data_IF_582816096860
#
_entry.id   IF_582816096860
#
_cell.length_a   1.000
_cell.length_b   1.000
_cell.length_c   1.000
_cell.angle_alpha   90.00
_cell.angle_beta   90.00
_cell.angle_gamma   90.00
#
_symmetry.space_group_name_H-M   'P 1'
#
loop_
_entity.id
_entity.type
_entity.pdbx_description
1 polymer ?
#
# COMPACT_ATOMS: atom_id res chain seq x y z
N UNK A 1 -18.81 -14.30 10.01
CA UNK A 1 -18.09 -13.71 8.79
C UNK A 1 -17.10 -12.92 9.28
N UNK A 2 -16.10 -13.15 9.17
CA UNK A 2 -15.23 -11.88 9.32
C UNK A 2 -13.98 -11.42 8.29
N UNK A 3 -14.33 -10.51 7.72
CA UNK A 3 -13.68 -9.88 6.95
C UNK A 3 -12.44 -8.58 7.53
N UNK A 4 -11.34 -8.40 7.54
CA UNK A 4 -10.54 -7.13 8.02
C UNK A 4 -9.55 -6.61 6.36
N UNK A 5 -9.83 -4.98 6.08
CA UNK A 5 -8.98 -4.48 5.18
C UNK A 5 -8.26 -3.82 6.00
N UNK A 6 -6.76 -3.38 5.61
CA UNK A 6 -6.22 -3.03 6.06
C UNK A 6 -5.73 -1.74 4.70
N UNK A 7 -5.77 -0.67 5.22
CA UNK A 7 -5.65 1.21 4.41
C UNK A 7 -4.45 1.39 4.80
N UNK A 8 -3.56 2.25 4.10
CA UNK A 8 -2.71 3.24 4.82
C UNK A 8 -3.54 4.33 4.77
N UNK A 9 -3.60 5.36 5.60
CA UNK A 9 -4.39 6.62 5.46
C UNK A 9 -3.49 8.19 5.30
N UNK A 10 -2.32 7.79 4.91
CA UNK A 10 -1.84 9.11 4.42
C UNK A 10 -0.98 8.48 2.96
N UNK A 11 0.18 8.76 2.80
CA UNK A 11 0.58 8.73 1.52
C UNK A 11 1.36 7.35 1.25
N UNK A 12 1.07 6.54 2.19
CA UNK A 12 2.10 5.60 2.25
C UNK A 12 3.10 5.40 3.06
N UNK A 13 3.81 4.18 3.52
CA UNK A 13 5.13 4.13 4.59
C UNK A 13 4.43 3.76 6.22
N UNK A 14 2.85 4.08 6.34
CA UNK A 14 2.52 4.45 7.34
C UNK A 14 2.52 2.77 8.70
N UNK A 15 3.06 2.39 8.25
CA UNK A 15 3.74 0.59 8.90
C UNK A 15 2.55 -0.30 8.83
N UNK A 16 1.93 -0.19 7.58
CA UNK A 16 1.02 -1.54 7.43
C UNK A 16 1.41 -2.67 7.34
N UNK A 17 2.78 -3.46 7.07
CA UNK A 17 3.47 -4.41 6.55
C UNK A 17 3.65 -5.16 8.04
N UNK A 18 3.59 -4.15 9.41
CA UNK A 18 3.93 -4.59 10.43
C UNK A 18 2.49 -4.77 11.27
N UNK A 19 1.48 -4.45 10.91
CA UNK A 19 -0.16 -4.61 11.25
C UNK A 19 -0.85 -5.38 10.32
N UNK A 20 -0.41 -5.64 9.47
CA UNK A 20 -0.62 -6.69 8.24
C UNK A 20 -0.32 -8.52 8.70
N UNK A 21 1.26 -8.22 9.09
CA UNK A 21 1.61 -9.39 9.79
C UNK A 21 1.11 -9.85 11.15
N UNK A 22 0.74 -8.61 12.41
CA UNK A 22 0.30 -8.99 13.29
C UNK A 22 -1.06 -9.70 12.84
N UNK A 23 -1.62 -9.21 12.36
CA UNK A 23 -3.71 -9.52 12.03
C UNK A 23 -3.38 -10.89 11.35
N UNK A 24 -2.71 -10.59 10.20
CA UNK A 24 -2.12 -12.46 9.49
C UNK A 24 -2.22 -13.22 10.67
N UNK A 25 -1.79 -13.42 11.54
CA UNK A 25 -1.99 -14.40 12.93
C UNK A 25 -3.48 -15.00 12.95
N UNK A 26 -3.92 -13.80 13.02
CA UNK A 26 -5.69 -14.20 13.15
C UNK A 26 -6.36 -14.64 12.29
N UNK A 27 -6.13 -14.47 11.10
CA UNK A 27 -6.53 -14.72 9.58
C UNK A 27 -6.25 -16.02 9.27
N UNK A 28 -7.65 -16.84 8.57
CA UNK A 28 -7.32 -17.93 7.65
C UNK A 28 -7.02 -17.84 6.44
N UNK A 29 -7.57 -16.76 5.44
CA UNK A 29 -6.62 -16.37 4.46
C UNK A 29 -6.32 -14.72 4.47
N UNK A 30 -5.08 -14.59 3.81
CA UNK A 30 -4.60 -13.47 3.68
C UNK A 30 -4.28 -12.78 2.06
N UNK A 31 -4.97 -12.16 1.51
CA UNK A 31 -5.19 -11.64 0.23
C UNK A 31 -4.95 -10.15 0.01
N UNK A 32 -3.97 -10.07 -1.01
CA UNK A 32 -3.15 -8.78 -1.41
C UNK A 32 -4.41 -8.11 -2.65
N UNK A 33 -5.27 -6.97 -3.52
CA UNK A 33 -6.06 -6.57 -3.89
C UNK A 33 -5.81 -5.88 -4.79
N UNK A 34 -4.42 -5.44 -4.69
CA UNK A 34 -3.71 -3.90 -5.58
C UNK A 34 -2.72 -3.69 -5.78
N UNK A 35 -2.13 -3.17 -6.97
CA UNK A 35 -0.97 -2.55 -6.88
C UNK A 35 -0.22 -3.80 -7.62
N UNK A 36 1.25 -3.87 -7.10
CA UNK A 36 2.04 -4.80 -8.00
C UNK A 36 3.32 -4.88 -6.97
N UNK A 37 4.94 -5.04 -7.74
CA UNK A 37 6.08 -4.98 -7.08
C UNK A 37 6.50 -4.10 -7.22
N UNK A 38 6.00 -2.69 -6.85
CA UNK A 38 6.01 -1.71 -6.67
C UNK A 38 5.94 -1.52 -4.85
N UNK A 39 5.06 -2.50 -4.17
CA UNK A 39 5.10 -2.25 -3.06
C UNK A 39 6.02 -3.05 -2.49
N UNK A 40 6.25 -2.83 -1.24
CA UNK A 40 7.67 -3.39 -0.65
C UNK A 40 7.40 -3.18 0.82
N UNK A 41 7.00 -4.33 1.57
CA UNK A 41 6.97 -4.63 3.32
C UNK A 41 8.59 -5.52 3.54
N UNK A 42 8.59 -5.49 4.86
CA UNK A 42 9.48 -6.33 5.56
C UNK A 42 8.72 -6.51 6.74
N UNK A 43 8.60 -8.12 6.88
CA UNK A 43 8.24 -9.09 7.98
C UNK A 43 9.42 -9.90 8.19
N UNK A 44 9.16 -9.76 10.00
CA UNK A 44 10.55 -10.21 10.45
C UNK A 44 9.73 -11.71 11.28
N UNK A 45 9.94 -12.77 10.53
CA UNK A 45 9.32 -13.88 10.82
C UNK A 45 10.90 -15.46 11.95
N UNK A 46 10.61 -15.78 12.60
CA UNK A 46 11.88 -16.64 13.49
C UNK A 46 12.75 -15.93 13.50
N UNK A 47 12.66 -14.73 13.99
CA UNK A 47 14.01 -13.34 13.47
C UNK A 47 14.70 -13.02 12.57
N UNK A 48 14.01 -13.74 11.69
CA UNK A 48 15.07 -13.40 10.23
C UNK A 48 13.91 -12.28 9.63
N UNK A 49 14.63 -11.40 9.04
CA UNK A 49 14.00 -10.84 7.93
C UNK A 49 13.81 -10.90 6.51
N UNK A 50 12.42 -10.51 6.21
CA UNK A 50 12.19 -10.75 5.03
C UNK A 50 11.51 -9.93 4.55
N UNK A 51 11.77 -9.48 2.62
CA UNK A 51 11.10 -8.65 2.36
C UNK A 51 10.48 -8.85 0.91
N UNK A 52 9.24 -8.46 0.90
CA UNK A 52 8.11 -9.07 0.13
C UNK A 52 8.00 -7.92 -0.93
N UNK A 53 7.07 -8.26 -1.74
CA UNK A 53 6.82 -7.37 -2.97
C UNK A 53 5.37 -7.66 -3.18
N UNK A 54 4.85 -8.78 -3.99
CA UNK A 54 3.61 -9.39 -4.75
C UNK A 54 3.40 -10.08 -3.46
N UNK A 55 3.48 -11.22 -2.85
CA UNK A 55 3.55 -12.29 -2.23
C UNK A 55 2.86 -11.43 -0.45
N UNK A 56 1.64 -11.84 -0.10
CA UNK A 56 1.03 -11.72 1.06
C UNK A 56 1.50 -11.91 2.10
N UNK A 57 1.41 -11.45 3.40
CA UNK A 57 2.12 -11.17 4.58
C UNK A 57 1.97 -12.65 5.32
N UNK A 58 0.68 -13.14 5.25
CA UNK A 58 0.62 -14.91 5.84
C UNK A 58 1.05 -16.04 5.14
N UNK A 59 1.93 -15.93 4.21
CA UNK A 59 2.96 -16.69 3.50
C UNK A 59 3.59 -17.75 4.11
N UNK A 60 4.27 -17.67 5.63
CA UNK A 60 4.89 -17.83 6.68
C UNK A 60 4.42 -19.22 7.07
N UNK A 61 2.63 -19.13 7.01
CA UNK A 61 1.89 -19.68 7.95
C UNK A 61 1.54 -20.65 6.80
N UNK A 62 1.82 -22.23 6.90
CA UNK A 62 1.45 -23.45 5.75
C UNK A 62 0.01 -23.63 5.94
N UNK A 63 -0.57 -23.13 6.78
CA UNK A 63 -1.95 -23.51 7.09
C UNK A 63 -2.83 -22.77 6.84
N UNK A 64 -2.37 -20.98 6.13
CA UNK A 64 -3.30 -20.34 5.64
C UNK A 64 -2.96 -20.27 4.30
N UNK A 65 -4.43 -19.41 3.86
CA UNK A 65 -4.26 -19.34 2.08
C UNK A 65 -3.84 -17.66 2.08
N UNK A 66 -2.94 -17.68 1.00
CA UNK A 66 -1.91 -16.81 0.69
C UNK A 66 -2.62 -16.00 -1.02
N UNK A 67 -3.44 -14.99 -1.15
CA UNK A 67 -3.93 -15.09 -2.44
C UNK A 67 -3.49 -13.44 -2.97
N UNK A 68 -3.03 -13.72 -4.41
CA UNK A 68 -2.69 -12.13 -5.11
C UNK A 68 -4.50 -12.29 -5.99
N UNK A 69 -4.73 -11.12 -5.50
CA UNK A 69 -6.23 -11.11 -6.51
C UNK A 69 -5.75 -10.43 -7.94
N UNK A 70 -7.29 -9.97 -8.56
CA UNK A 70 -7.16 -9.81 -9.62
C UNK A 70 -6.83 -8.65 -10.01
N UNK A 71 -7.16 -7.37 -8.84
CA UNK A 71 -6.21 -5.96 -8.69
C UNK A 71 -5.18 -6.24 -8.98
N UNK A 72 -4.22 -6.60 -8.61
CA UNK A 72 -2.82 -6.62 -8.49
C UNK A 72 -2.62 -6.64 -10.15
N UNK A 73 -1.02 -5.95 -10.68
CA UNK A 73 -0.63 -6.26 -12.00
C UNK A 73 0.47 -7.19 -11.57
N UNK A 74 0.89 -8.33 -11.97
CA UNK A 74 1.82 -9.36 -11.60
C UNK A 74 3.05 -9.12 -12.67
N UNK A 75 4.52 -9.17 -11.93
CA UNK A 75 5.31 -9.14 -13.52
C UNK A 75 6.12 -10.57 -12.59
N UNK A 76 5.87 -11.47 -14.16
CA UNK A 76 5.72 -13.14 -13.73
C UNK A 76 7.65 -13.33 -12.98
N UNK A 77 7.93 -12.61 -13.55
CA UNK A 77 9.64 -12.66 -13.27
C UNK A 77 9.59 -12.61 -12.18
N UNK A 78 9.21 -11.22 -11.64
CA UNK A 78 9.49 -10.37 -10.44
C UNK A 78 9.05 -11.53 -9.44
N UNK A 79 7.67 -12.26 -9.51
CA UNK A 79 7.14 -13.07 -8.85
C UNK A 79 7.50 -14.41 -8.50
N UNK A 80 8.68 -15.06 -9.52
CA UNK A 80 9.78 -16.21 -9.64
C UNK A 80 10.90 -16.16 -8.64
N UNK A 81 10.92 -14.84 -8.62
CA UNK A 81 12.43 -14.18 -8.24
C UNK A 81 12.25 -14.28 -6.42
N UNK A 82 10.91 -13.65 -6.46
CA UNK A 82 10.27 -13.97 -5.07
C UNK A 82 10.18 -15.25 -4.07
N UNK A 83 9.27 -16.44 -5.03
CA UNK A 83 9.31 -17.39 -4.59
C UNK A 83 10.12 -18.42 -4.70
N UNK A 84 11.73 -17.79 -5.59
CA UNK A 84 13.26 -18.67 -5.42
C UNK A 84 13.52 -18.03 -4.17
N UNK A 85 13.55 -16.77 -3.43
CA UNK A 85 13.98 -16.41 -2.46
C UNK A 85 13.39 -16.85 -1.15
N UNK A 86 11.81 -17.08 -1.17
CA UNK A 86 11.14 -17.65 -0.09
C UNK A 86 12.10 -19.34 0.19
N UNK A 87 11.60 -19.94 -0.87
CA UNK A 87 12.45 -21.23 -1.05
C UNK A 87 13.67 -21.65 -0.78
N UNK A 88 14.67 -21.06 -1.23
CA UNK A 88 16.15 -20.69 -0.65
C UNK A 88 16.60 -20.35 0.63
N UNK A 89 14.89 -20.25 1.79
CA UNK A 89 15.19 -19.80 2.92
C UNK A 89 13.87 -20.96 3.47
N UNK A 90 14.12 -22.11 3.17
CA UNK A 90 12.79 -22.80 3.41
C UNK A 90 11.47 -22.48 3.87
N UNK A 91 10.95 -21.34 3.60
CA UNK A 91 9.53 -20.90 3.42
C UNK A 91 8.75 -21.78 2.41
N UNK A 92 7.82 -22.99 2.85
CA UNK A 92 6.65 -23.20 1.09
C UNK A 92 6.18 -22.13 0.80
N UNK A 93 5.89 -22.42 -0.46
CA UNK A 93 5.08 -21.39 -0.74
C UNK A 93 3.50 -22.26 -1.46
N UNK A 94 3.14 -23.55 -1.43
CA UNK A 94 2.38 -24.64 -1.97
C UNK A 94 0.75 -23.53 -1.17
N UNK A 95 0.78 -23.02 -0.47
CA UNK A 95 -0.79 -21.89 0.01
C UNK A 95 -0.55 -20.77 -0.88
N UNK A 96 0.34 -20.67 -2.05
CA UNK A 96 -0.35 -19.71 -2.69
C UNK A 96 -0.97 -19.38 -3.63
N UNK A 97 -2.01 -18.83 -3.92
CA UNK A 97 -2.96 -18.80 -5.04
C UNK A 97 -3.16 -17.68 -5.39
N UNK A 98 -2.71 -17.14 -6.98
CA UNK A 98 -2.47 -16.43 -8.05
C UNK A 98 -3.54 -16.18 -8.44
N UNK A 99 -4.61 -15.18 -9.33
CA UNK A 99 -5.53 -15.25 -9.94
C UNK A 99 -5.70 -15.08 -10.91
N UNK A 100 -6.11 -15.89 -12.07
CA UNK A 100 -6.34 -16.07 -13.64
C UNK A 100 -6.91 -14.91 -14.08
N UNK A 101 -7.16 -13.85 -13.63
CA UNK A 101 -7.68 -12.48 -14.13
C UNK A 101 -6.52 -11.30 -13.89
N UNK A 102 -5.84 -11.61 -12.84
CA UNK A 102 -4.80 -10.96 -12.90
C UNK A 102 -3.97 -10.14 -13.92
N UNK A 103 -3.60 -9.03 -14.43
CA UNK A 103 -2.43 -8.88 -15.15
C UNK A 103 -1.58 -8.45 -15.19
N UNK A 104 -0.64 -9.27 -16.82
CA UNK A 104 0.55 -9.58 -16.48
C UNK A 104 1.59 -8.15 -16.92
N UNK A 105 2.85 -7.91 -16.23
CA UNK A 105 3.64 -6.90 -16.50
C UNK A 105 4.79 -7.88 -17.29
N UNK A 106 4.77 -6.84 -18.68
CA UNK A 106 5.78 -7.55 -19.74
C UNK A 106 7.10 -6.48 -19.64
N UNK A 107 7.91 -6.78 -20.71
CA UNK A 107 8.97 -5.82 -20.91
C UNK A 107 8.97 -4.49 -21.22
N UNK A 108 8.27 -4.69 -21.84
CA UNK A 108 7.00 -2.87 -22.88
C UNK A 108 6.68 -2.33 -21.88
N UNK A 109 5.88 -2.41 -20.48
CA UNK A 109 5.83 -2.37 -19.53
C UNK A 109 6.83 -1.23 -19.01
N UNK A 110 7.39 -2.35 -18.37
CA UNK A 110 8.95 -1.51 -17.73
C UNK A 110 9.28 -0.47 -18.70
N UNK A 111 10.02 -0.64 -20.17
CA UNK A 111 10.32 0.07 -20.77
C UNK A 111 9.74 1.50 -21.24
N UNK A 112 8.34 1.68 -20.92
CA UNK A 112 7.48 2.47 -21.28
C UNK A 112 7.14 3.67 -20.20
N UNK A 113 7.45 2.90 -18.98
CA UNK A 113 7.21 3.46 -17.68
C UNK A 113 8.82 4.39 -17.68
N UNK A 114 10.06 3.29 -17.82
CA UNK A 114 10.99 4.21 -17.47
C UNK A 114 11.66 5.66 -19.19
N UNK A 115 10.18 4.92 -20.09
CA UNK A 115 10.74 5.94 -21.13
C UNK A 115 9.81 7.68 -20.93
N UNK A 116 8.49 7.09 -20.45
CA UNK A 116 7.58 8.31 -20.00
C UNK A 116 8.11 9.03 -19.03
N UNK A 117 8.62 8.70 -17.56
CA UNK A 117 9.19 9.64 -16.68
C UNK A 117 10.77 10.50 -16.70
N UNK A 118 11.33 9.44 -17.79
CA UNK A 118 11.97 10.73 -18.23
C UNK A 118 11.85 11.60 -19.16
N UNK A 119 10.63 11.42 -20.38
CA UNK A 119 10.61 12.52 -21.09
C UNK A 119 9.71 13.27 -20.21
N UNK A 120 9.17 13.66 -19.20
CA UNK A 120 8.23 14.44 -17.98
C UNK A 120 9.47 15.49 -17.27
N UNK A 121 10.83 15.37 -17.68
CA UNK A 121 11.95 16.54 -17.02
C UNK A 121 11.70 16.84 -15.52
N UNK A 122 10.94 18.12 -15.42
CA UNK A 122 10.69 18.46 -14.13
C UNK A 122 10.07 17.84 -13.61
N UNK A 123 8.80 17.64 -14.40
CA UNK A 123 7.06 17.16 -14.24
C UNK A 123 7.81 15.56 -13.18
N UNK A 124 8.30 14.91 -13.11
CA UNK A 124 8.73 13.97 -13.00
C UNK A 124 7.47 13.07 -11.63
N UNK A 125 6.50 12.23 -11.79
CA UNK A 125 5.68 11.77 -10.97
C UNK A 125 6.65 10.94 -9.92
N UNK A 126 7.76 10.45 -9.98
CA UNK A 126 8.58 9.57 -9.46
C UNK A 126 8.31 8.20 -9.76
N UNK A 127 8.09 7.65 -10.54
CA UNK A 127 7.50 6.25 -10.67
C UNK A 127 8.75 5.07 -10.12
N UNK A 128 7.87 3.92 -9.58
CA UNK A 128 9.46 2.78 -9.43
C UNK A 128 9.88 2.03 -10.58
N UNK A 129 9.74 2.83 -11.83
CA UNK A 129 10.10 2.29 -13.04
C UNK A 129 9.67 0.84 -12.74
N UNK A 130 8.70 0.49 -12.29
CA UNK A 130 8.18 -1.26 -12.89
C UNK A 130 7.25 -1.37 -13.20
N UNK A 131 6.49 -0.66 -14.50
CA UNK A 131 5.91 -1.19 -15.55
C UNK A 131 4.06 -1.23 -14.74
N UNK A 132 4.11 -0.34 -14.09
CA UNK A 132 2.52 -0.36 -13.05
C UNK A 132 1.55 0.05 -13.98
N UNK A 133 1.89 1.44 -14.10
CA UNK A 133 0.99 2.51 -14.77
C UNK A 133 0.74 2.13 -16.06
N UNK A 134 1.96 1.52 -17.05
CA UNK A 134 1.27 1.35 -18.24
C UNK A 134 0.75 -0.20 -18.27
N UNK A 135 0.87 -1.29 -17.08
CA UNK A 135 -0.11 -2.66 -17.47
C UNK A 135 -0.94 -2.20 -16.52
N UNK A 136 -1.39 -0.86 -16.05
CA UNK A 136 -3.08 -0.86 -15.38
C UNK A 136 -3.86 0.37 -16.65
N UNK A 137 -2.95 0.60 -18.12
CA UNK A 137 -3.16 1.36 -18.66
C UNK A 137 -3.57 0.53 -19.42
N UNK A 138 -3.21 -0.69 -20.23
CA UNK A 138 -3.59 -1.40 -20.95
C UNK A 138 -4.79 -2.29 -20.78
N UNK A 139 -4.77 -2.53 -19.06
CA UNK A 139 -6.10 -3.08 -18.74
C UNK A 139 -7.17 -2.10 -19.11
N UNK A 140 -7.00 -0.99 -18.92
CA UNK A 140 -8.50 0.21 -18.93
C UNK A 140 -8.44 0.47 -20.35
N UNK A 141 -7.35 0.16 -21.56
CA UNK A 141 -7.94 0.22 -22.77
C UNK A 141 -7.98 -1.10 -23.24
N UNK A 142 -8.07 -2.33 -22.21
CA UNK A 142 -8.85 -3.41 -22.84
C UNK A 142 -7.74 -4.35 -24.28
N UNK A 143 -6.32 -3.95 -23.76
CA UNK A 143 -5.03 -4.76 -24.49
C UNK A 143 -4.28 -5.72 -23.33
N UNK A 144 -4.65 -5.69 -22.17
CA UNK A 144 -3.94 -6.12 -21.11
C UNK A 144 -3.58 -7.70 -21.35
N UNK A 145 -3.14 -8.46 -20.69
CA UNK A 145 -2.63 -10.11 -21.41
C UNK A 145 -2.38 -10.41 -19.43
N UNK A 146 -4.09 -11.32 -19.54
CA UNK A 146 -4.06 -11.89 -18.25
C UNK A 146 -3.16 -13.07 -18.01
N UNK A 147 -3.22 -13.65 -16.70
CA UNK A 147 -2.18 -15.02 -16.47
C UNK A 147 -2.95 -16.16 -17.03
N UNK A 148 -4.41 -15.97 -17.47
CA UNK A 148 -5.11 -17.03 -17.84
C UNK A 148 -4.14 -17.22 -19.02
N UNK A 149 -4.29 -16.27 -19.94
CA UNK A 149 -3.80 -16.07 -20.97
C UNK A 149 -2.23 -16.39 -21.60
N UNK A 150 -1.90 -15.95 -20.63
CA UNK A 150 -0.27 -16.44 -19.97
C UNK A 150 0.18 -18.04 -20.15
N UNK A 151 -1.36 -18.26 -19.82
CA UNK A 151 -1.07 -19.94 -19.71
C UNK A 151 -1.06 -20.85 -21.28
N UNK A 152 -1.59 -20.12 -22.00
CA UNK A 152 -2.68 -20.41 -23.16
C UNK A 152 -1.54 -19.89 -24.00
N UNK A 153 -0.92 -20.89 -24.67
CA UNK A 153 0.08 -20.71 -26.16
C UNK A 153 -0.05 -19.98 -27.10
N UNK A 154 -1.41 -20.24 -27.55
CA UNK A 154 -1.76 -19.46 -28.89
C UNK A 154 -2.84 -18.13 -28.24
N UNK A 155 -3.15 -18.08 -27.56
CA UNK A 155 -3.56 -17.19 -26.96
C UNK A 155 -2.78 -16.00 -26.63
N UNK A 156 -1.85 -16.63 -25.61
CA UNK A 156 -0.58 -15.50 -25.45
C UNK A 156 0.23 -14.60 -26.54
N UNK A 157 -0.07 -15.68 -27.54
CA UNK A 157 0.86 -15.08 -28.56
C UNK A 157 0.43 -14.15 -29.64
N UNK A 158 -0.92 -14.75 -29.86
CA UNK A 158 -1.40 -13.92 -30.57
C UNK A 158 -1.75 -12.36 -30.18
N UNK A 159 -2.42 -12.17 -28.54
CA UNK A 159 -2.19 -11.02 -28.04
C UNK A 159 -0.74 -10.14 -27.69
N UNK A 160 0.22 -11.02 -27.60
CA UNK A 160 1.41 -9.97 -27.74
C UNK A 160 1.82 -9.83 -28.88
N UNK A 161 1.46 -10.58 -30.22
CA UNK A 161 2.20 -9.84 -31.47
C UNK A 161 1.03 -8.78 -32.20
N UNK A 162 -0.08 -8.92 -31.32
CA UNK A 162 -1.08 -7.42 -31.74
C UNK A 162 -0.39 -6.38 -31.14
N UNK A 163 -0.19 -6.47 -29.49
CA UNK A 163 0.17 -5.66 -28.58
C UNK A 163 1.53 -4.82 -28.97
N UNK A 164 2.70 -5.44 -29.45
CA UNK A 164 3.86 -5.19 -29.85
C UNK A 164 3.59 -4.28 -30.99
N UNK A 165 2.68 -4.21 -32.44
CA UNK A 165 2.40 -3.80 -33.01
C UNK A 165 2.36 -2.11 -32.86
N UNK A 166 1.87 -1.67 -31.88
CA UNK A 166 1.41 -0.55 -30.96
C UNK A 166 2.54 -0.01 -29.96
N UNK A 167 3.05 -1.15 -29.42
CA UNK A 167 3.80 -0.63 -28.31
C UNK A 167 5.04 -0.56 -28.83
N UNK A 168 5.63 -1.01 -30.14
CA UNK A 168 7.01 -1.12 -31.21
C UNK A 168 7.04 0.52 -32.03
N UNK A 169 5.61 0.70 -32.51
CA UNK A 169 5.50 2.05 -33.32
C UNK A 169 5.32 2.85 -32.56
N UNK A 170 5.22 3.45 -30.66
CA UNK A 170 5.35 3.92 -29.65
C UNK A 170 6.68 3.86 -29.30
N UNK A 171 7.55 3.18 -28.85
CA UNK A 171 9.05 3.67 -29.10
C UNK A 171 9.95 4.17 -29.78
N UNK A 172 9.52 3.50 -31.09
CA UNK A 172 10.33 4.44 -32.39
C UNK A 172 9.85 5.86 -32.72
N UNK A 173 8.69 5.47 -32.57
CA UNK A 173 8.15 7.31 -33.08
C UNK A 173 7.88 8.44 -31.98
N UNK A 174 7.55 8.36 -31.04
CA UNK A 174 7.70 8.88 -29.72
C UNK A 174 9.07 9.17 -28.98
N UNK A 175 10.09 8.10 -28.92
CA UNK A 175 11.31 8.04 -27.57
C UNK A 175 12.12 7.83 -28.58
N UNK A 176 12.38 7.61 -30.11
CA UNK A 176 13.22 7.03 -31.04
C UNK A 176 13.88 6.47 -30.52
N UNK A 177 13.44 5.08 -29.85
CA UNK A 177 14.33 3.83 -29.72
C UNK A 177 13.77 2.47 -30.08
N UNK A 178 14.46 1.29 -30.14
CA UNK A 178 14.66 0.18 -30.71
C UNK A 178 13.28 -0.48 -30.11
N UNK A 179 12.12 -1.24 -30.39
CA UNK A 179 11.46 -2.27 -29.97
C UNK A 179 11.43 -3.75 -29.07
N UNK A 180 10.48 -4.32 -28.92
CA UNK A 180 10.63 -6.01 -29.00
C UNK A 180 10.32 -7.05 -29.96
N UNK A 181 11.00 -7.57 -30.15
CA UNK A 181 10.67 -8.92 -30.91
C UNK A 181 9.52 -9.96 -30.73
N UNK A 182 8.35 -10.26 -31.10
CA UNK A 182 7.82 -11.44 -30.51
C UNK A 182 8.57 -12.61 -29.49
N UNK A 183 9.16 -12.89 -30.26
CA UNK A 183 9.96 -14.19 -30.24
C UNK A 183 10.48 -14.36 -28.66
N UNK A 184 11.40 -13.03 -28.70
CA UNK A 184 12.17 -12.60 -27.35
C UNK A 184 10.98 -12.89 -26.19
N UNK A 185 10.02 -12.10 -26.03
CA UNK A 185 9.41 -12.02 -24.87
C UNK A 185 8.19 -13.32 -24.75
N UNK A 186 8.06 -14.01 -26.04
CA UNK A 186 6.99 -15.62 -26.08
C UNK A 186 7.85 -16.52 -25.14
N UNK A 187 8.49 -16.37 -25.67
CA UNK A 187 9.20 -18.01 -25.19
C UNK A 187 9.37 -18.23 -23.54
N UNK A 188 10.29 -17.09 -23.38
CA UNK A 188 10.79 -16.54 -22.23
C UNK A 188 9.42 -16.42 -20.85
N UNK A 189 9.06 -15.71 -21.07
CA UNK A 189 6.88 -15.11 -20.54
C UNK A 189 6.22 -16.76 -20.67
N UNK A 190 6.47 -17.27 -21.25
CA UNK A 190 5.45 -18.64 -21.59
C UNK A 190 5.82 -19.32 -20.45
N UNK A 191 7.18 -19.47 -20.75
CA UNK A 191 7.96 -20.57 -19.60
C UNK A 191 7.34 -19.98 -18.22
N UNK A 192 8.03 -18.78 -18.02
CA UNK A 192 7.52 -18.29 -16.55
C UNK A 192 6.11 -18.57 -16.59
N UNK A 193 5.24 -18.05 -16.81
CA UNK A 193 3.45 -19.00 -16.99
C UNK A 193 3.63 -20.25 -16.49
N UNK A 194 4.43 -21.41 -17.42
CA UNK A 194 4.29 -22.51 -16.96
C UNK A 194 4.68 -23.28 -15.94
N UNK A 195 5.88 -22.15 -14.60
CA UNK A 195 6.22 -22.36 -13.44
C UNK A 195 5.67 -21.76 -12.79
N UNK A 196 4.35 -20.46 -13.06
CA UNK A 196 4.05 -20.43 -12.20
C UNK A 196 2.21 -20.92 -12.01
N UNK A 197 2.01 -21.81 -12.82
CA UNK A 197 0.84 -22.20 -13.30
C UNK A 197 0.00 -22.86 -11.96
N UNK A 198 0.73 -23.74 -10.99
CA UNK A 198 0.33 -24.55 -10.14
C UNK A 198 -0.56 -23.65 -8.97
N UNK A 199 0.05 -22.49 -9.12
CA UNK A 199 -0.37 -21.63 -8.47
C UNK A 199 -1.41 -20.88 -9.03
N UNK A 200 -2.02 -20.77 -10.20
CA UNK A 200 -3.15 -20.28 -10.99
C UNK A 200 -4.47 -20.49 -10.80
N UNK A 201 -5.49 -19.92 -10.31
CA UNK A 201 -6.96 -20.28 -10.23
C UNK A 201 -7.64 -18.76 -10.27
N UNK A 202 -8.95 -19.46 -10.27
CA UNK A 202 -10.05 -18.06 -9.89
C UNK A 202 -10.28 -18.38 -8.32
N UNK A 203 -9.24 -17.14 -7.83
CA UNK A 203 -8.82 -16.48 -6.47
C UNK A 203 -10.68 -15.44 -6.08
N UNK A 204 -11.21 -15.51 -6.81
CA UNK A 204 -12.39 -14.97 -6.36
C UNK A 204 -13.56 -15.60 -5.86
N UNK A 205 -13.40 -17.13 -6.17
CA UNK A 205 -14.48 -18.68 -5.90
C UNK A 205 -13.33 -18.54 -4.37
N UNK A 206 -12.29 -19.00 -4.35
CA UNK A 206 -11.20 -19.32 -3.14
C UNK A 206 -11.87 -18.23 -2.22
N UNK A 207 -11.88 -16.93 -1.99
CA UNK A 207 -12.33 -15.99 -1.31
C UNK A 207 -13.58 -16.23 -0.83
N UNK A 208 -14.21 -16.28 -1.85
CA UNK A 208 -15.94 -15.90 -1.65
C UNK A 208 -16.47 -17.31 -0.68
N UNK A 209 -15.92 -18.35 -1.33
CA UNK A 209 -15.82 -20.02 -0.15
C UNK A 209 -15.41 -19.90 1.19
N UNK A 210 -14.19 -19.52 1.33
CA UNK A 210 -13.77 -18.90 3.07
C UNK A 210 -14.70 -17.86 3.18
N UNK A 211 -15.13 -17.15 2.62
CA UNK A 211 -15.73 -16.02 3.93
C UNK A 211 -17.63 -16.49 3.87
N UNK A 212 -17.91 -17.35 2.93
CA UNK A 212 -19.10 -18.35 3.32
C UNK A 212 -18.80 -19.01 4.08
N UNK A 213 -18.03 -20.10 4.29
CA UNK A 213 -17.21 -20.92 5.70
C UNK A 213 -16.86 -20.35 6.76
N UNK A 214 -17.25 -18.77 6.74
CA UNK A 214 -17.14 -18.23 8.39
C UNK A 214 -15.43 -18.10 8.53
N UNK A 215 -14.64 -18.59 7.81
CA UNK A 215 -13.41 -17.87 7.89
C UNK A 215 -12.69 -16.38 7.79
N UNK A 216 -11.36 -16.26 8.40
CA UNK A 216 -11.39 -14.94 8.59
C UNK A 216 -10.45 -14.30 7.69
N UNK A 217 -10.96 -13.40 6.60
CA UNK A 217 -10.31 -13.14 5.47
C UNK A 217 -9.57 -11.53 5.78
N UNK A 218 -8.27 -11.41 5.74
CA UNK A 218 -7.54 -9.90 5.86
C UNK A 218 -7.18 -9.42 4.34
N UNK A 219 -7.23 -8.49 4.28
CA UNK A 219 -7.64 -8.03 3.07
C UNK A 219 -6.35 -6.67 3.27
N UNK A 220 -5.23 -7.40 2.72
CA UNK A 220 -3.68 -6.74 2.54
C UNK A 220 -3.66 -5.33 1.40
N UNK A 221 -3.83 -4.10 1.77
CA UNK A 221 -3.46 -2.66 1.10
C UNK A 221 -2.10 -2.58 0.76
N UNK A 222 -1.77 -1.77 -0.12
CA UNK A 222 -0.42 -1.83 -0.83
C UNK A 222 -0.24 0.21 -0.52
N UNK A 223 0.64 1.31 -0.25
CA UNK A 223 0.20 2.63 -0.61
C UNK A 223 -0.39 3.28 0.29
N UNK A 224 -1.00 4.34 0.18
CA UNK A 224 -2.02 4.69 1.10
C UNK A 224 -3.16 5.96 0.22
N UNK A 225 -4.30 5.70 1.23
CA UNK A 225 -5.27 6.39 0.55
C UNK A 225 -5.05 7.80 0.26
N UNK A 226 -4.40 8.61 -0.01
CA UNK A 226 -4.04 9.91 -0.26
C UNK A 226 -3.01 9.42 -2.00
N UNK A 227 -2.60 8.41 -2.11
CA UNK A 227 -1.86 7.79 -3.38
C UNK A 227 -2.96 7.45 -4.31
N UNK A 228 -4.57 7.10 -4.14
CA UNK A 228 -5.26 6.58 -4.89
C UNK A 228 -5.35 7.58 -6.13
N UNK A 229 -5.56 6.84 -6.90
CA UNK A 229 -5.92 7.33 -8.68
C UNK A 229 -7.37 8.16 -8.41
N UNK A 230 -8.01 7.83 -7.68
CA UNK A 230 -9.53 8.86 -7.84
C UNK A 230 -9.77 9.60 -7.21
N UNK A 231 -9.07 9.23 -5.54
CA UNK A 231 -9.49 9.96 -4.27
C UNK A 231 -8.26 10.54 -3.94
N UNK A 232 -7.05 10.40 -4.57
CA UNK A 232 -5.81 10.80 -3.66
C UNK A 232 -5.43 12.20 -4.60
N UNK A 233 -3.64 12.63 -4.25
CA UNK A 233 -3.32 13.98 -4.42
C UNK A 233 -3.06 13.61 -5.94
N UNK A 234 -4.09 13.33 -7.07
CA UNK A 234 -4.06 13.33 -8.54
C UNK A 234 -3.15 14.87 -9.46
N UNK A 235 -2.06 14.48 -9.94
CA UNK A 235 -1.23 13.74 -10.16
C UNK A 235 0.08 12.88 -9.61
N UNK A 236 -0.23 13.15 -8.41
CA UNK A 236 0.85 12.62 -7.56
C UNK A 236 0.59 11.21 -6.83
N UNK A 237 -0.23 10.46 -7.54
CA UNK A 237 -0.58 9.21 -7.03
C UNK A 237 0.06 7.42 -7.90
N UNK A 238 -0.59 6.81 -7.56
CA UNK A 238 -0.11 5.06 -8.20
C UNK A 238 -1.89 5.03 -9.20
N UNK A 239 -1.53 3.97 -10.00
CA UNK A 239 -2.12 3.74 -10.96
C UNK A 239 -3.39 2.65 -10.18
N UNK A 240 -3.78 2.65 -8.95
CA UNK A 240 -4.42 1.71 -8.68
C UNK A 240 -4.90 2.26 -7.50
N UNK A 241 -6.08 1.48 -6.77
CA UNK A 241 -7.37 1.94 -5.65
C UNK A 241 -6.65 1.41 -4.61
N UNK A 242 -5.82 2.07 -3.90
CA UNK A 242 -5.88 1.57 -1.95
C UNK A 242 -7.28 1.97 -1.05
N UNK A 243 -7.53 2.33 -1.66
CA UNK A 243 -8.84 2.53 -0.48
C UNK A 243 -9.58 1.28 -0.11
N UNK A 244 -10.48 1.36 0.52
CA UNK A 244 -11.02 -0.11 0.76
C UNK A 244 -12.02 -0.70 -0.09
N UNK A 245 -12.84 0.51 -1.06
CA UNK A 245 -13.60 0.10 -1.79
C UNK A 245 -12.48 -0.78 -3.31
N UNK A 246 -11.47 -0.45 -3.32
CA UNK A 246 -10.36 -1.52 -3.99
C UNK A 246 -10.68 -3.04 -3.70
N UNK A 247 -10.93 -3.54 -2.52
CA UNK A 247 -11.02 -4.72 -2.11
C UNK A 247 -12.30 -5.21 -3.16
N UNK A 248 -13.62 -4.98 -3.62
CA UNK A 248 -14.54 -5.42 -4.34
C UNK A 248 -14.03 -5.75 -5.60
N UNK A 249 -13.49 -4.78 -6.13
CA UNK A 249 -13.17 -4.71 -7.21
C UNK A 249 -11.47 -5.53 -7.90
N UNK A 250 -11.10 -5.39 -6.91
CA UNK A 250 -9.52 -6.23 -7.30
C UNK A 250 -9.88 -7.57 -6.83
N UNK A 251 -10.67 -7.94 -5.89
CA UNK A 251 -10.51 -9.46 -5.44
C UNK A 251 -11.90 -10.53 -6.00
N UNK A 252 -12.92 -9.50 -6.20
CA UNK A 252 -14.27 -10.41 -6.60
C UNK A 252 -15.16 -10.60 -5.14
N UNK A 253 -14.69 -9.98 -4.44
CA UNK A 253 -15.67 -10.22 -3.08
C UNK A 253 -16.73 -9.15 -3.16
N UNK A 254 -17.82 -9.10 -3.21
CA UNK A 254 -19.41 -8.08 -2.88
C UNK A 254 -18.92 -7.14 -1.97
N UNK A 255 -19.02 -6.18 -2.14
CA UNK A 255 -19.35 -4.95 -0.86
C UNK A 255 -19.75 -5.25 0.89
N UNK A 256 -20.86 -6.20 0.48
CA UNK A 256 -21.45 -6.44 1.75
C UNK A 256 -20.96 -7.32 2.81
N UNK A 257 -19.87 -8.10 2.14
CA UNK A 257 -18.90 -9.26 2.93
C UNK A 257 -17.48 -8.35 3.75
N UNK A 258 -17.19 -6.84 3.31
CA UNK A 258 -16.16 -6.34 3.91
C UNK A 258 -16.67 -5.95 5.25
N UNK A 259 -16.54 -6.68 6.48
CA UNK A 259 -17.00 -6.11 7.92
C UNK A 259 -16.62 -5.05 8.86
N UNK A 260 -14.97 -5.03 8.32
CA UNK A 260 -14.31 -4.21 9.11
C UNK A 260 -13.00 -3.49 8.06
N UNK A 261 -12.82 -2.27 8.51
CA UNK A 261 -11.42 -1.32 7.59
C UNK A 261 -10.63 -0.82 8.99
N UNK A 262 -9.43 -1.32 8.54
CA UNK A 262 -8.68 -0.56 9.87
C UNK A 262 -7.85 0.61 9.45
N UNK A 263 -7.96 1.47 9.60
CA UNK A 263 -6.98 2.60 8.92
C UNK A 263 -5.51 3.06 9.44
N UNK A 264 -4.62 2.14 9.32
CA UNK A 264 -3.02 2.44 9.83
C UNK A 264 -2.89 4.01 9.17
N UNK A 265 -2.16 4.42 10.57
CA UNK A 265 -1.26 6.30 10.32
C UNK A 265 -0.45 6.09 11.04
N UNK A 266 0.85 7.19 10.69
CA UNK A 266 1.48 7.30 12.01
C UNK A 266 0.88 8.78 12.91
N UNK A 267 2.03 8.98 13.92
CA UNK A 267 1.68 9.48 14.80
C UNK A 267 2.14 11.24 14.37
N UNK A 268 2.54 10.99 12.88
CA UNK A 268 2.84 12.03 12.37
C UNK A 268 2.90 12.13 10.85
N UNK A 269 2.75 12.60 10.02
CA UNK A 269 2.92 12.17 8.38
C UNK A 269 4.42 12.32 7.56
N UNK A 270 4.19 11.35 7.18
CA UNK A 270 5.02 11.21 6.16
C UNK A 270 4.73 10.83 4.74
N UNK A 271 5.52 11.29 3.46
CA UNK A 271 5.48 11.53 2.12
C UNK A 271 6.46 10.71 1.50
N UNK A 272 6.61 10.25 0.31
CA UNK A 272 7.58 9.95 -0.34
C UNK A 272 7.25 10.73 -2.00
N UNK A 273 8.07 11.34 -2.67
CA UNK A 273 7.86 11.98 -4.01
C UNK A 273 7.35 13.50 -3.91
N UNK A 274 6.96 13.53 -4.98
CA UNK A 274 6.17 15.43 -4.53
C UNK A 274 5.24 15.22 -4.57
N UNK A 275 4.43 16.71 -4.83
CA UNK A 275 3.25 17.62 -4.88
C UNK A 275 3.19 18.06 -3.12
N UNK A 276 1.95 18.67 -2.99
CA UNK A 276 1.29 19.24 -1.82
C UNK A 276 1.93 18.35 -0.42
N UNK A 277 2.00 19.24 0.50
CA UNK A 277 2.48 18.68 1.47
C UNK A 277 2.12 19.84 3.17
N UNK A 278 0.48 20.04 3.49
CA UNK A 278 0.07 20.75 4.25
C UNK A 278 1.08 21.36 5.47
N UNK A 279 1.43 20.03 6.05
CA UNK A 279 1.63 20.22 7.50
C UNK A 279 3.24 20.07 7.45
N UNK A 280 4.35 19.81 6.21
CA UNK A 280 5.32 19.64 6.20
C UNK A 280 6.31 20.33 7.02
N UNK A 281 7.51 19.86 7.72
CA UNK A 281 8.30 20.29 8.30
C UNK A 281 10.13 20.42 7.67
N UNK A 282 10.09 21.82 7.83
CA UNK A 282 11.44 22.08 7.42
C UNK A 282 12.61 22.53 8.52
N UNK A 283 11.98 22.46 9.55
CA UNK A 283 12.50 22.66 10.71
C UNK A 283 13.60 21.42 11.73
N UNK A 284 14.01 21.59 12.93
CA UNK A 284 15.08 20.65 13.55
C UNK A 284 14.13 19.66 14.07
N UNK A 285 12.33 19.84 14.38
CA UNK A 285 11.71 19.21 14.73
C UNK A 285 11.18 18.42 13.56
N UNK A 286 11.07 18.47 12.45
CA UNK A 286 10.83 17.55 11.01
C UNK A 286 12.94 17.32 10.46
N UNK A 287 13.82 17.49 11.28
CA UNK A 287 15.34 16.70 11.24
C UNK A 287 14.68 15.71 12.51
N UNK A 288 14.64 15.85 13.51
CA UNK A 288 14.14 14.88 14.81
C UNK A 288 13.03 13.61 14.50
N UNK A 289 11.81 14.07 13.94
CA UNK A 289 11.21 13.14 13.15
C UNK A 289 11.69 12.29 12.06
N UNK A 290 12.14 12.68 11.09
CA UNK A 290 12.74 12.05 10.67
C UNK A 290 14.29 10.97 10.66
N UNK A 291 14.79 11.37 11.81
CA UNK A 291 16.45 10.78 12.61
C UNK A 291 15.83 9.60 13.13
N UNK A 292 14.88 10.20 14.24
CA UNK A 292 14.17 9.05 15.37
C UNK A 292 13.05 7.91 14.42
N UNK A 293 12.23 7.99 13.61
CA UNK A 293 11.53 7.44 12.90
C UNK A 293 12.00 6.96 11.85
N UNK A 294 13.74 7.16 11.28
CA UNK A 294 14.38 6.30 9.98
C UNK A 294 13.33 6.97 8.80
N UNK A 295 12.61 7.78 8.46
CA UNK A 295 12.06 8.20 7.33
C UNK A 295 13.30 8.32 5.93
N UNK A 296 13.80 7.33 5.98
CA UNK A 296 14.45 7.13 4.51
C UNK A 296 13.70 5.98 3.65
N UNK A 297 13.78 5.80 2.43
CA UNK A 297 13.31 5.37 1.62
C UNK A 297 14.12 3.92 1.55
N UNK A 298 13.41 2.60 1.61
CA UNK A 298 14.16 1.73 1.72
C UNK A 298 14.77 0.76 1.01
N UNK A 299 14.54 1.40 -0.53
CA UNK A 299 15.26 1.04 -1.71
C UNK A 299 16.63 2.09 -2.39
N UNK A 300 15.90 3.40 -2.03
CA UNK A 300 16.58 4.47 -2.98
C UNK A 300 17.48 4.91 -1.49
N UNK A 301 17.67 4.91 -0.16
CA UNK A 301 18.15 5.67 1.11
C UNK A 301 17.49 7.13 0.95
N UNK A 302 16.56 7.65 -0.22
CA UNK A 302 16.33 9.47 0.23
C UNK A 302 15.46 9.22 1.18
N UNK A 303 15.73 10.80 1.74
CA UNK A 303 15.16 10.82 2.99
C UNK A 303 13.68 11.24 2.85
N UNK A 304 12.31 10.65 3.41
CA UNK A 304 11.40 11.44 2.80
C UNK A 304 10.81 12.56 4.02
N UNK A 305 10.16 13.28 3.27
CA UNK A 305 9.39 14.63 3.53
C UNK A 305 8.62 13.88 4.77
N UNK A 306 8.79 15.12 6.13
CA UNK A 306 7.64 14.43 7.23
C UNK A 306 7.40 15.95 7.58
N UNK A 307 5.72 15.59 8.13
CA UNK A 307 5.53 16.45 8.59
C UNK A 307 4.51 16.59 10.02
N UNK A 308 3.92 17.42 10.83
CA UNK A 308 2.93 17.26 11.69
C UNK A 308 1.60 16.26 11.35
N UNK A 309 1.01 15.58 12.33
CA UNK A 309 0.01 14.57 12.11
C UNK A 309 -1.28 15.57 11.64
N UNK A 310 -1.94 15.27 10.39
CA UNK A 310 -2.87 15.88 9.53
C UNK A 310 -4.65 15.21 9.64
N UNK A 311 -5.42 15.59 10.55
CA UNK A 311 -6.43 15.11 10.75
C UNK A 311 -7.86 15.40 9.68
N UNK A 312 -7.33 16.00 8.88
CA UNK A 312 -8.05 16.46 7.86
C UNK A 312 -7.85 15.56 6.40
N UNK A 313 -6.33 14.63 6.40
CA UNK A 313 -6.16 13.94 5.42
C UNK A 313 -6.56 12.97 5.86
N UNK A 314 -6.79 11.96 7.41
CA UNK A 314 -7.38 10.90 8.29
C UNK A 314 -8.46 10.72 7.76
N UNK A 315 -9.40 12.10 8.05
CA UNK A 315 -11.21 12.27 7.71
C UNK A 315 -11.19 11.65 6.37
N UNK A 316 -10.45 12.13 5.59
CA UNK A 316 -11.08 12.18 3.91
C UNK A 316 -10.51 10.94 3.85
N UNK A 317 -9.08 9.89 4.50
CA UNK A 317 -9.58 8.45 4.60
C UNK A 317 -10.68 7.56 4.97
N UNK A 318 -11.22 8.38 5.72
CA UNK A 318 -12.50 7.67 6.89
C UNK A 318 -13.24 7.48 5.79
N UNK A 319 -13.76 8.87 5.35
CA UNK A 319 -14.53 8.90 4.27
C UNK A 319 -14.81 7.98 3.13
N UNK A 320 -13.72 7.51 2.65
CA UNK A 320 -13.46 7.32 1.37
C UNK A 320 -13.25 5.51 1.03
N UNK A 321 -12.93 5.58 2.02
CA UNK A 321 -12.60 3.90 2.67
C UNK A 321 -13.80 4.02 3.33
N UNK A 322 -14.57 4.29 4.20
CA UNK A 322 -15.60 3.87 5.56
C UNK A 322 -14.83 3.20 6.84
N UNK A 323 -13.48 3.67 7.14
CA UNK A 323 -12.89 3.59 8.37
C UNK A 323 -13.69 3.08 9.37
N UNK A 324 -13.94 2.32 10.07
CA UNK A 324 -14.24 1.47 11.22
C UNK A 324 -13.31 1.62 12.41
N UNK A 325 -11.78 1.43 12.43
CA UNK A 325 -10.79 1.28 13.04
C UNK A 325 -9.14 1.62 12.99
N UNK A 326 -9.04 2.11 14.27
CA UNK A 326 -8.21 3.19 13.77
C UNK A 326 -6.65 2.38 14.49
N UNK A 327 -5.38 2.49 13.66
CA UNK A 327 -3.87 1.90 14.09
C UNK A 327 -3.40 3.00 14.25
N UNK A 328 -2.75 3.37 15.21
CA UNK A 328 -1.58 4.37 15.53
C UNK A 328 -0.69 3.77 15.68
N UNK A 329 0.22 4.13 14.76
CA UNK A 329 1.88 3.80 14.64
C UNK A 329 2.86 4.79 15.02
N UNK A 330 3.98 4.83 15.65
CA UNK A 330 5.21 5.64 15.44
C UNK A 330 4.73 6.45 16.49
N UNK A 331 4.11 6.10 17.66
CA UNK A 331 4.04 7.16 18.93
C UNK A 331 5.27 7.69 19.46
N UNK A 332 6.23 6.89 20.09
CA UNK A 332 7.85 6.65 19.96
C UNK A 332 8.53 7.73 19.39
N UNK A 333 8.22 8.26 18.32
CA UNK A 333 9.61 8.98 17.32
C UNK A 333 8.79 9.97 17.90
N UNK A 334 7.57 10.60 18.63
CA UNK A 334 7.31 11.93 19.25
C UNK A 334 7.96 12.63 20.46
N UNK A 335 9.00 10.81 21.73
CA UNK A 335 9.41 11.34 23.06
C UNK A 335 9.87 12.69 22.15
N UNK A 336 10.44 13.53 23.77
CA UNK A 336 10.73 14.27 23.81
C UNK A 336 10.89 15.69 23.05
N UNK A 337 10.09 16.03 22.26
CA UNK A 337 9.52 17.07 21.35
C UNK A 337 8.33 17.80 22.39
N UNK A 338 8.35 18.82 23.15
CA UNK A 338 8.26 19.48 23.92
C UNK A 338 6.70 20.07 23.57
N UNK A 339 6.55 20.60 22.54
CA UNK A 339 5.40 20.60 21.86
C UNK A 339 4.12 20.16 20.82
N UNK A 340 3.53 19.34 20.98
CA UNK A 340 3.17 18.88 19.65
C UNK A 340 2.62 19.22 18.91
N UNK A 341 1.62 19.08 17.03
CA UNK A 341 0.88 19.73 16.41
C UNK A 341 0.35 19.10 15.89
N UNK A 342 -0.85 18.87 15.89
CA UNK A 342 -2.27 18.55 15.15
C UNK A 342 -2.96 19.24 13.84
N UNK A 343 -2.81 18.80 12.94
CA UNK A 343 -3.55 20.15 11.76
C UNK A 343 -5.24 19.51 12.05
N UNK A 344 -5.98 20.82 12.24
CA UNK A 344 -6.98 20.02 12.59
C UNK A 344 -8.38 20.53 11.16
N UNK A 345 -7.49 21.73 10.40
CA UNK A 345 -8.26 22.01 9.19
C UNK A 345 -7.31 22.75 8.54
N UNK A 346 -7.80 23.30 7.45
CA UNK A 346 -6.92 24.62 6.34
C UNK A 346 -7.40 25.72 6.37
N UNK A 347 -6.79 26.53 6.36
CA UNK A 347 -6.61 27.88 5.89
C UNK A 347 -6.42 28.61 4.27
N UNK A 348 -7.40 28.91 3.40
CA UNK A 348 -7.61 29.29 2.08
C UNK A 348 -8.29 30.60 1.57
N UNK A 349 -7.28 31.46 0.95
CA UNK A 349 -7.89 32.75 1.26
C UNK A 349 -8.83 33.39 2.32
N UNK A 350 -8.06 33.10 3.68
CA UNK A 350 -8.74 33.57 4.68
C UNK A 350 -10.02 32.96 5.37
N UNK A 351 -10.52 31.94 4.82
CA UNK A 351 -11.85 31.09 4.60
C UNK A 351 -11.26 29.51 5.11
N UNK A 352 -11.89 28.88 6.05
CA UNK A 352 -11.38 27.98 6.87
C UNK A 352 -12.10 26.25 6.45
N UNK A 353 -11.57 25.57 5.52
CA UNK A 353 -11.78 23.89 5.32
C UNK A 353 -11.45 23.04 5.81
N UNK A 354 -12.08 22.00 6.11
CA UNK A 354 -12.31 20.81 7.39
C UNK A 354 -12.01 19.62 6.05
N UNK A 355 -11.85 19.99 4.87
CA UNK A 355 -11.78 18.67 3.71
C UNK A 355 -10.37 18.93 3.18
N UNK A 356 -10.05 17.79 2.01
CA UNK A 356 -8.87 17.96 1.36
C UNK A 356 -9.33 18.39 -0.13
N UNK A 357 -8.76 19.60 -0.34
CA UNK A 357 -9.05 19.95 -1.87
C UNK A 357 -8.53 19.15 -2.97
N UNK A 358 -9.64 18.56 -4.35
CA UNK A 358 -9.18 17.91 -4.98
C UNK A 358 -8.01 18.83 -6.37
N UNK A 359 -8.36 20.12 -6.24
CA UNK A 359 -7.33 20.85 -6.96
C UNK A 359 -5.72 21.23 -6.23
N UNK A 360 -4.76 20.65 -6.39
CA UNK A 360 -3.63 20.67 -5.86
C UNK A 360 -3.07 22.44 -5.85
N UNK A 361 -3.77 23.09 -6.85
CA UNK A 361 -2.82 24.44 -6.62
C UNK A 361 -3.79 25.36 -5.62
N UNK A 362 -4.85 24.49 -5.01
CA UNK A 362 -5.32 25.15 -3.66
C UNK A 362 -4.67 24.29 -2.41
N UNK A 363 -4.93 23.02 -2.72
CA UNK A 363 -4.13 22.56 -1.54
C UNK A 363 -2.52 23.03 -1.09
N UNK A 364 -1.81 22.94 -2.30
CA UNK A 364 -0.39 24.10 -2.36
C UNK A 364 -0.21 25.45 -1.53
N UNK A 365 -1.53 26.02 -1.39
CA UNK A 365 -1.64 27.03 -1.15
C UNK A 365 -2.38 26.65 0.59
N UNK A 366 -2.95 25.71 0.88
CA UNK A 366 -3.41 25.96 2.17
C UNK A 366 -2.60 26.13 3.38
N UNK A 367 -2.62 26.95 4.26
CA UNK A 367 -2.16 26.70 5.64
C UNK A 367 -3.08 26.14 6.44
N UNK A 368 -2.32 25.17 7.15
CA UNK A 368 -2.45 24.64 8.55
C UNK A 368 -3.10 24.96 9.31
N UNK A 369 -3.97 24.83 9.98
CA UNK A 369 -4.67 25.51 11.34
C UNK A 369 -4.14 24.13 12.54
N UNK A 370 -3.32 24.88 13.32
CA UNK A 370 -2.93 24.01 14.07
C UNK A 370 -3.66 23.86 15.48
N UNK A 371 -4.24 22.37 16.25
CA UNK A 371 -4.38 22.26 17.71
C UNK A 371 -2.64 21.91 18.35
N UNK A 372 -2.42 22.31 19.48
CA UNK A 372 -1.14 21.98 20.05
C UNK A 372 -1.63 21.53 21.47
N UNK A 373 -0.51 20.30 21.67
CA UNK A 373 -0.93 20.23 22.61
C UNK A 373 0.47 19.35 23.65
N UNK A 374 1.10 19.16 25.07
CA UNK A 374 1.71 18.81 25.55
C UNK A 374 2.37 17.55 24.96
N UNK A 375 4.01 17.50 24.55
CA UNK A 375 4.26 16.26 24.44
C UNK A 375 5.10 15.63 25.88
N UNK A 376 6.11 14.27 25.56
CA UNK A 376 6.45 13.53 27.05
C UNK A 376 7.88 13.66 26.28
N UNK A 377 8.14 13.32 27.54
CA UNK A 377 9.91 12.78 27.96
C UNK A 377 10.03 11.21 28.04
N UNK A 378 9.40 10.65 28.51
CA UNK A 378 9.34 9.22 29.23
C UNK A 378 9.55 8.71 27.95
N UNK A 379 10.28 7.22 28.29
CA UNK A 379 10.36 6.02 27.33
C UNK A 379 8.98 5.53 27.23
N UNK A 380 8.74 5.12 25.75
CA UNK A 380 7.15 4.65 25.85
C UNK A 380 7.37 3.28 25.13
N UNK A 381 8.84 3.05 24.89
CA UNK A 381 8.96 1.60 23.99
C UNK A 381 8.54 0.66 24.20
N UNK A 382 8.49 0.32 26.31
CA UNK A 382 8.08 -0.66 26.68
C UNK A 382 6.24 -0.73 26.69
N UNK A 383 6.02 0.26 26.78
CA UNK A 383 4.21 0.36 27.12
C UNK A 383 3.42 -0.78 26.63
N UNK A 384 2.34 -1.49 27.30
CA UNK A 384 1.67 -2.46 26.74
C UNK A 384 -0.12 -2.00 26.46
N UNK A 385 -0.34 -1.47 27.68
CA UNK A 385 -1.23 -0.39 27.32
C UNK A 385 -1.86 0.80 27.27
N UNK A 386 -2.69 1.54 27.19
CA UNK A 386 -3.44 2.45 27.23
C UNK A 386 -3.10 3.29 28.34
N UNK A 387 -3.30 2.53 29.28
CA UNK A 387 -3.31 3.25 30.97
C UNK A 387 -1.86 3.52 31.56
N UNK A 388 -0.53 2.78 31.24
CA UNK A 388 0.90 2.84 31.17
C UNK A 388 1.49 4.14 30.07
N UNK A 389 0.54 4.93 29.15
CA UNK A 389 1.32 5.83 28.60
C UNK A 389 1.24 6.84 29.57
N UNK A 390 2.09 7.56 29.18
CA UNK A 390 2.25 8.92 30.13
C UNK A 390 0.99 9.89 29.87
N UNK A 391 0.91 10.85 30.42
CA UNK A 391 -0.92 11.63 30.74
C UNK A 391 -0.69 12.35 29.16
N UNK A 392 0.20 12.80 28.56
CA UNK A 392 0.30 13.29 27.43
C UNK A 392 0.14 12.84 26.51
N UNK A 393 1.07 11.52 26.57
CA UNK A 393 1.04 10.67 25.32
C UNK A 393 -0.19 9.92 24.93
N UNK A 394 -0.60 9.83 26.11
CA UNK A 394 -2.58 9.33 25.95
C UNK A 394 -3.27 10.52 25.81
N UNK A 395 -3.07 11.32 25.73
CA UNK A 395 -3.94 12.80 25.28
C UNK A 395 -3.82 12.82 24.10
N UNK A 396 -2.69 12.46 23.42
CA UNK A 396 -2.64 12.81 22.25
C UNK A 396 -3.05 11.99 21.54
N UNK A 397 -2.94 10.35 21.66
CA UNK A 397 -3.83 9.21 21.35
C UNK A 397 -5.03 9.29 21.34
N UNK A 398 -5.83 9.80 22.17
CA UNK A 398 -7.34 10.05 22.26
C UNK A 398 -7.86 11.12 21.58
N UNK A 399 -7.17 12.37 21.86
CA UNK A 399 -7.06 13.24 20.61
C UNK A 399 -7.02 13.08 19.27
N UNK A 400 -6.12 12.74 18.72
CA UNK A 400 -6.05 11.95 17.44
C UNK A 400 -7.48 10.86 17.09
N UNK A 401 -7.84 10.16 18.09
CA UNK A 401 -9.29 9.13 17.97
C UNK A 401 -10.19 10.23 17.59
N UNK A 402 -10.63 11.06 18.56
CA UNK A 402 -11.61 11.85 18.58
C UNK A 402 -11.62 13.09 17.34
N UNK A 403 -10.41 13.59 16.69
CA UNK A 403 -10.29 14.68 15.69
C UNK A 403 -10.50 13.78 14.15
N UNK A 404 -10.24 12.57 14.51
CA UNK A 404 -10.37 11.62 13.03
C UNK A 404 -11.91 10.91 13.16
N UNK A 405 -12.30 10.80 14.44
CA UNK A 405 -14.05 10.38 14.91
C UNK A 405 -13.94 8.87 14.37
N UNK A 406 -12.54 8.22 14.35
CA UNK A 406 -12.46 6.47 14.43
C UNK A 406 -11.59 6.04 15.50
N UNK A 407 -12.60 4.85 16.22
CA UNK A 407 -12.36 4.38 17.22
C UNK A 407 -10.80 3.80 17.14
N UNK A 408 -10.07 3.84 18.11
CA UNK A 408 -8.26 3.28 18.48
C UNK A 408 -9.19 1.71 18.61
N UNK A 409 -8.14 1.08 17.99
CA UNK A 409 -8.10 -0.58 18.07
C UNK A 409 -6.79 -0.84 18.08
N UNK A 410 -5.72 -0.06 17.88
CA UNK A 410 -4.52 -0.83 18.14
C UNK A 410 -3.52 0.28 18.15
N UNK A 411 -2.57 0.55 19.05
CA UNK A 411 -1.89 1.64 18.91
C UNK A 411 -0.16 1.30 19.28
N UNK A 412 1.16 1.80 18.32
CA UNK A 412 2.29 1.06 18.09
C UNK A 412 3.26 1.81 19.18
N UNK A 413 4.30 1.34 19.69
CA UNK A 413 5.20 2.25 20.58
C UNK A 413 6.87 2.06 20.12
N UNK A 414 6.77 1.66 18.76
CA UNK A 414 7.86 0.83 18.65
C UNK A 414 8.23 0.68 17.30
N UNK A 415 9.35 0.34 16.47
CA UNK A 415 9.32 -0.58 15.11
C UNK A 415 8.55 -2.22 15.19
N UNK A 416 8.90 -2.98 16.52
CA UNK A 416 8.97 -4.39 16.81
C UNK A 416 7.37 -4.63 16.31
N UNK A 417 7.04 -5.48 16.15
CA UNK A 417 5.63 -6.29 16.60
C UNK A 417 5.13 -6.67 17.47
N UNK A 418 5.92 -6.96 18.42
CA UNK A 418 5.77 -6.74 20.37
C UNK A 418 5.59 -5.77 20.60
N UNK A 419 5.91 -4.39 20.07
CA UNK A 419 5.48 -2.83 20.25
C UNK A 419 3.89 -2.40 19.66
N UNK A 420 3.46 -3.51 19.27
CA UNK A 420 2.09 -3.35 18.99
C UNK A 420 0.68 -4.06 20.01
N UNK A 421 0.36 -2.88 20.31
CA UNK A 421 -1.05 -3.09 21.19
C UNK A 421 -2.61 -2.83 20.86
N UNK A 422 -3.37 -3.99 21.56
CA UNK A 422 -4.68 -4.30 21.20
C UNK A 422 -5.21 -3.66 22.06
N UNK A 423 -6.30 -2.68 21.75
CA UNK A 423 -6.96 -1.88 22.57
C UNK A 423 -8.55 -2.55 22.28
N UNK A 424 -8.58 -3.11 21.14
CA UNK A 424 -9.92 -3.69 20.78
C UNK A 424 -9.60 -4.92 19.48
N UNK A 425 -10.11 -6.10 19.53
CA UNK A 425 -9.83 -7.10 18.44
C UNK A 425 -10.80 -6.51 17.63
N UNK A 426 -9.89 -6.60 16.24
CA UNK A 426 -11.24 -5.93 14.76
C UNK A 426 -11.33 -7.60 14.68
N UNK A 427 -11.39 -8.96 14.69
CA UNK A 427 -12.01 -9.59 14.54
C UNK A 427 -13.07 -10.23 15.00
N UNK A 428 -13.62 -9.94 16.43
CA UNK A 428 -14.48 -9.91 17.14
C UNK A 428 -15.39 -9.05 17.09
N UNK A 429 -16.78 -9.05 16.77
CA UNK A 429 -17.99 -8.11 16.84
C UNK A 429 -18.20 -7.25 17.87
#
# INVERSE_FOLDING_TARGET
>A
MSSVVVVGTQWGDEGKGKITDFLSEHAEVVARYQGGNNAGHTIVFGGVKYKLHLIPSGIFYKEKICVIGNGLVVDPKALLEELKYLHDRGVSTDNLRVSNRAHVILPYHLKQDELEEASKGDNKIGTTKKGIGPAYMDKAARIGIRMADLLDREAFKEKLERNLVEKNRLFEKMYDTEGFSVEEIFEEYFEYGQQIAQYVCDTSVVLNDALDNNQRVLFEGAQGVMLDIDHGTYPFVTSSNPIAGGVTVGTGVGPAKVTRVVGVCKAYTSRVGDGPFPTELHDEIGHQIREVGREYGTTTGRPRRVGWFDSVVVRHARRVSGLTDLSLNSIDVLTGIPTLKICVAYKYNGEVIDEVPANLNILAKCEPVYEELSGWTEDITGVKSLDELPENARKYVERVSELTGIQLSMFSVGPDRNQTNIVRNVYEA
#
